data_IF_399418048466
#
_entry.id   IF_399418048466
#
_cell.length_a   1.000
_cell.length_b   1.000
_cell.length_c   1.000
_cell.angle_alpha   90.00
_cell.angle_beta   90.00
_cell.angle_gamma   90.00
#
_symmetry.space_group_name_H-M   'P 1'
#
loop_
_entity.id
_entity.type
_entity.pdbx_description
1 polymer ?
#
# COMPACT_ATOMS: atom_id res chain seq x y z
N UNK A 1 4.48 -16.70 -1.23
CA UNK A 1 6.05 -16.89 -0.54
C UNK A 1 6.07 -17.55 0.45
N UNK A 2 6.43 -17.85 0.90
CA UNK A 2 6.89 -17.90 3.00
C UNK A 2 8.40 -18.31 2.85
N UNK A 3 8.77 -17.15 3.51
CA UNK A 3 10.33 -17.05 3.91
C UNK A 3 10.31 -16.82 5.50
N UNK A 4 12.06 -17.08 5.84
CA UNK A 4 12.24 -17.05 7.11
C UNK A 4 12.65 -15.16 7.36
N UNK A 5 12.14 -14.65 8.12
CA UNK A 5 12.53 -12.94 8.01
C UNK A 5 13.77 -12.91 8.34
N UNK A 6 14.44 -13.88 9.69
CA UNK A 6 16.04 -13.53 10.23
C UNK A 6 17.02 -13.85 8.64
N UNK A 7 16.55 -15.06 8.14
CA UNK A 7 17.82 -15.35 7.16
C UNK A 7 17.55 -14.48 5.77
N UNK A 8 16.36 -14.39 5.43
CA UNK A 8 16.01 -14.30 4.19
C UNK A 8 16.00 -15.41 3.15
N UNK A 9 15.94 -16.63 3.87
CA UNK A 9 15.21 -17.85 3.15
C UNK A 9 14.00 -18.41 2.60
N UNK A 10 13.92 -18.89 1.76
CA UNK A 10 12.81 -19.18 0.77
C UNK A 10 12.33 -20.16 1.17
N UNK A 11 11.39 -20.61 2.00
CA UNK A 11 11.01 -22.34 2.52
C UNK A 11 10.26 -22.18 1.58
N UNK A 12 9.30 -22.02 0.86
CA UNK A 12 8.48 -22.03 0.19
C UNK A 12 7.48 -21.11 -1.07
N UNK A 13 7.74 -21.58 -2.52
CA UNK A 13 7.14 -20.54 -3.64
C UNK A 13 6.11 -21.67 -4.21
N UNK A 14 4.50 -20.92 -4.18
CA UNK A 14 3.14 -21.53 -4.60
C UNK A 14 2.77 -20.68 -6.04
N UNK A 15 2.25 -21.11 -6.90
CA UNK A 15 1.67 -20.63 -7.77
C UNK A 15 1.40 -21.01 -8.60
N UNK A 16 0.02 -20.76 -8.89
CA UNK A 16 -0.91 -21.08 -10.41
C UNK A 16 -1.30 -20.17 -11.45
N UNK A 17 -1.46 -20.53 -12.75
CA UNK A 17 -1.97 -19.98 -13.39
C UNK A 17 -3.02 -20.63 -14.71
N UNK A 18 -3.97 -19.91 -14.64
CA UNK A 18 -5.30 -20.18 -15.91
C UNK A 18 -4.66 -19.92 -17.18
N UNK A 19 -4.35 -21.05 -18.36
CA UNK A 19 -4.17 -20.87 -19.22
C UNK A 19 -5.42 -21.38 -20.61
N UNK A 20 -5.16 -21.05 -21.16
CA UNK A 20 -6.21 -21.94 -22.58
C UNK A 20 -5.26 -22.95 -23.27
N UNK A 21 -5.23 -24.19 -23.28
CA UNK A 21 -4.82 -25.08 -24.69
C UNK A 21 -5.04 -24.75 -25.62
N UNK A 22 -4.30 -24.60 -26.31
CA UNK A 22 -4.02 -24.26 -27.75
C UNK A 22 -4.70 -24.71 -28.73
N UNK A 23 -5.00 -26.38 -28.49
CA UNK A 23 -5.58 -27.43 -29.12
C UNK A 23 -7.08 -27.68 -29.07
N UNK A 24 -7.57 -27.37 -27.14
CA UNK A 24 -8.74 -27.61 -27.43
C UNK A 24 -9.50 -26.50 -26.81
N UNK A 25 -8.99 -25.23 -26.52
CA UNK A 25 -9.01 -24.18 -26.07
C UNK A 25 -9.82 -24.03 -24.53
N UNK A 26 -9.78 -24.88 -24.04
CA UNK A 26 -10.18 -24.96 -22.45
C UNK A 26 -9.23 -25.05 -22.03
N UNK A 27 -10.02 -24.13 -20.37
CA UNK A 27 -9.28 -23.46 -18.98
C UNK A 27 -8.37 -24.69 -18.45
N UNK A 28 -7.17 -24.43 -18.35
CA UNK A 28 -6.02 -25.25 -17.28
C UNK A 28 -5.23 -24.32 -16.57
N UNK A 29 -5.34 -25.22 -15.23
CA UNK A 29 -4.35 -24.57 -14.32
C UNK A 29 -3.03 -24.93 -14.54
N UNK A 30 -2.12 -24.11 -14.37
CA UNK A 30 -0.59 -24.68 -14.68
C UNK A 30 0.20 -24.23 -13.30
N UNK A 31 1.39 -24.94 -13.06
CA UNK A 31 1.74 -24.23 -12.05
C UNK A 31 2.84 -22.48 -12.50
N UNK A 32 2.66 -22.36 -11.25
CA UNK A 32 3.29 -20.73 -12.09
C UNK A 32 4.36 -20.06 -10.95
N UNK A 33 4.81 -21.05 -9.70
CA UNK A 33 5.80 -20.42 -8.83
C UNK A 33 6.93 -19.53 -9.20
N UNK A 34 7.46 -19.50 -10.43
CA UNK A 34 8.29 -18.12 -10.81
C UNK A 34 7.45 -16.91 -11.12
N UNK A 35 6.10 -17.08 -10.98
CA UNK A 35 5.46 -16.12 -11.58
C UNK A 35 5.43 -15.30 -10.21
N UNK A 36 5.93 -15.56 -9.24
CA UNK A 36 6.49 -15.12 -7.61
C UNK A 36 7.37 -13.61 -7.80
N UNK A 37 8.38 -13.97 -8.51
CA UNK A 37 9.16 -12.87 -8.97
C UNK A 37 9.14 -12.51 -10.40
N UNK A 38 9.15 -12.86 -11.61
CA UNK A 38 8.66 -12.83 -12.60
C UNK A 38 7.96 -11.70 -13.25
N UNK A 39 6.22 -11.75 -12.56
CA UNK A 39 5.62 -10.70 -12.76
C UNK A 39 5.08 -9.94 -11.69
N UNK A 40 4.51 -9.03 -12.25
CA UNK A 40 4.55 -7.30 -11.19
C UNK A 40 3.13 -7.29 -10.80
N UNK A 41 2.37 -6.99 -9.91
CA UNK A 41 1.02 -6.60 -9.99
C UNK A 41 0.97 -5.46 -8.96
N UNK A 42 -0.09 -4.63 -8.61
CA UNK A 42 -0.46 -3.74 -7.82
C UNK A 42 -0.21 -4.27 -6.53
N UNK A 43 0.48 -3.96 -5.23
CA UNK A 43 0.37 -4.22 -3.96
C UNK A 43 -0.40 -3.70 -2.81
N UNK A 44 -0.89 -2.73 -3.44
CA UNK A 44 -1.94 -1.81 -2.98
C UNK A 44 -1.32 -1.56 -1.20
N UNK A 45 -2.87 -1.95 -0.34
CA UNK A 45 -2.33 -1.56 1.17
C UNK A 45 -0.86 -2.00 1.77
N UNK A 46 -0.64 -2.85 1.03
CA UNK A 46 0.93 -3.80 1.69
C UNK A 46 1.57 -2.89 1.69
N UNK A 47 1.57 -1.59 1.01
CA UNK A 47 3.59 -0.68 1.20
C UNK A 47 3.29 0.46 2.18
N UNK A 48 1.95 0.51 2.85
CA UNK A 48 1.70 1.36 3.55
C UNK A 48 2.84 1.81 5.42
N UNK A 49 3.32 0.39 5.74
CA UNK A 49 4.03 -0.11 6.47
C UNK A 49 5.71 0.78 6.32
N UNK A 50 5.74 0.43 5.23
CA UNK A 50 7.23 1.39 4.28
C UNK A 50 6.62 3.01 4.26
N UNK A 51 5.70 3.28 3.82
CA UNK A 51 5.49 4.70 4.34
C UNK A 51 5.30 5.09 4.74
N UNK A 52 4.93 4.80 6.10
CA UNK A 52 5.47 5.25 7.92
C UNK A 52 6.61 5.59 8.10
N UNK A 53 7.26 3.96 7.71
CA UNK A 53 8.47 3.89 8.08
C UNK A 53 9.79 5.09 7.50
N UNK A 54 9.38 5.44 6.01
CA UNK A 54 10.04 6.56 5.51
C UNK A 54 9.59 7.77 5.79
N UNK A 55 7.91 7.94 6.71
CA UNK A 55 7.90 8.99 6.97
C UNK A 55 8.81 9.26 8.47
N UNK A 56 8.90 8.26 8.87
CA UNK A 56 9.82 8.21 10.69
C UNK A 56 11.24 8.53 10.24
N UNK A 57 11.52 7.88 9.00
CA UNK A 57 13.27 8.04 8.56
C UNK A 57 13.60 9.93 8.08
N UNK A 58 12.37 10.19 7.52
CA UNK A 58 12.32 11.79 6.90
C UNK A 58 12.12 13.02 8.27
N UNK A 59 11.70 11.93 9.51
CA UNK A 59 11.00 13.05 10.08
C UNK A 59 9.98 13.93 10.16
N UNK A 60 9.21 13.43 9.15
CA UNK A 60 8.11 14.21 8.42
C UNK A 60 6.60 13.32 9.10
N UNK A 61 7.03 12.75 9.63
CA UNK A 61 5.81 12.37 11.25
C UNK A 61 6.76 11.85 12.66
N UNK A 62 6.40 11.65 13.41
CA UNK A 62 7.04 10.86 14.73
C UNK A 62 6.12 9.90 15.34
N UNK A 63 6.17 8.45 16.01
CA UNK A 63 5.44 7.37 16.42
C UNK A 63 4.23 8.09 17.27
N UNK A 64 2.88 8.00 16.96
CA UNK A 64 1.48 8.55 17.80
C UNK A 64 1.43 10.10 16.65
N UNK A 65 2.40 10.24 15.51
CA UNK A 65 1.66 11.64 15.17
C UNK A 65 0.08 11.27 14.60
N UNK A 66 -0.85 12.09 14.97
CA UNK A 66 -2.07 12.10 14.85
C UNK A 66 -2.76 13.00 13.19
N UNK A 67 -3.16 12.63 12.79
CA UNK A 67 -3.81 13.09 11.36
C UNK A 67 -5.18 12.94 11.36
N UNK A 68 -5.81 13.94 10.87
CA UNK A 68 -7.30 13.87 11.30
C UNK A 68 -7.95 12.87 9.35
N UNK A 69 -8.17 12.16 9.57
CA UNK A 69 -9.06 11.35 8.20
C UNK A 69 -10.13 11.72 7.59
N UNK A 70 -10.25 12.57 6.76
CA UNK A 70 -11.09 13.23 6.11
C UNK A 70 -10.83 13.01 4.74
N UNK A 71 -12.23 13.10 3.96
CA UNK A 71 -11.80 13.70 2.38
C UNK A 71 -10.93 14.57 2.02
N UNK A 72 -9.75 14.46 1.41
CA UNK A 72 -8.82 15.70 1.15
C UNK A 72 -9.31 15.86 -0.93
N UNK A 73 -9.01 17.16 -0.58
CA UNK A 73 -9.30 18.08 -1.93
C UNK A 73 -8.11 19.05 -2.65
N UNK A 74 -7.04 18.15 -3.23
CA UNK A 74 -5.40 18.59 -3.92
C UNK A 74 -6.02 19.37 -5.40
N UNK A 75 -5.31 20.26 -5.38
CA UNK A 75 -5.77 21.16 -6.71
C UNK A 75 -5.66 19.86 -7.90
N UNK A 76 -6.80 20.47 -9.22
CA UNK A 76 -7.17 19.28 -10.14
C UNK A 76 -7.22 17.57 -9.96
N UNK A 77 -6.79 17.38 -8.66
CA UNK A 77 -7.29 15.92 -8.97
C UNK A 77 -9.02 15.59 -7.79
N UNK A 78 -9.02 14.31 -8.32
CA UNK A 78 -10.41 13.72 -7.71
C UNK A 78 -10.11 13.81 -6.20
N UNK A 79 -11.16 14.23 -5.50
CA UNK A 79 -11.66 14.03 -3.74
C UNK A 79 -10.36 12.20 -3.51
N UNK A 80 -9.18 12.54 -2.62
CA UNK A 80 -8.92 11.61 -2.30
C UNK A 80 -9.39 11.00 -0.69
N UNK A 81 -9.56 9.88 -0.67
CA UNK A 81 -10.57 9.21 0.79
C UNK A 81 -10.21 8.19 0.87
N UNK A 82 -10.03 7.78 2.62
CA UNK A 82 -10.04 6.57 2.93
C UNK A 82 -11.82 5.84 2.22
N UNK A 83 -11.70 4.61 2.81
CA UNK A 83 -13.41 4.20 2.20
C UNK A 83 -14.39 4.66 3.41
N UNK A 84 -13.93 5.51 4.37
CA UNK A 84 -14.68 5.77 5.28
C UNK A 84 -13.80 6.86 5.88
N UNK A 85 -14.71 7.89 7.01
CA UNK A 85 -14.00 8.61 7.11
C UNK A 85 -13.78 8.56 8.79
N UNK A 86 -12.62 8.47 9.62
CA UNK A 86 -12.18 8.11 10.42
C UNK A 86 -11.83 8.88 11.83
N UNK A 87 -11.64 10.18 11.35
CA UNK A 87 -11.60 11.52 11.95
C UNK A 87 -9.89 11.16 12.69
N UNK A 88 -9.70 11.63 13.76
CA UNK A 88 -8.29 11.76 14.37
C UNK A 88 -7.69 9.86 14.13
N UNK A 89 -6.80 9.62 13.64
CA UNK A 89 -5.97 8.47 13.55
C UNK A 89 -4.21 8.90 13.92
N UNK A 90 -4.09 7.77 14.53
CA UNK A 90 -1.92 7.75 14.98
C UNK A 90 -2.04 6.82 13.70
N UNK A 91 -0.71 6.86 13.65
CA UNK A 91 0.03 5.64 12.88
C UNK A 91 -0.22 4.05 13.02
N UNK A 92 -0.93 3.96 14.27
CA UNK A 92 -1.36 2.42 14.42
C UNK A 92 -2.66 2.06 14.05
N UNK A 93 -3.86 2.98 14.46
CA UNK A 93 -5.13 3.30 13.99
C UNK A 93 -5.07 3.36 12.43
N UNK A 94 -4.21 3.87 11.79
CA UNK A 94 -4.13 4.09 10.31
C UNK A 94 -3.28 2.76 9.55
N UNK A 95 -2.87 1.99 10.35
CA UNK A 95 -2.59 0.78 9.17
C UNK A 95 -3.73 0.11 10.03
N UNK A 96 -4.16 0.06 11.03
CA UNK A 96 -5.52 -0.86 11.73
C UNK A 96 -6.30 -0.76 10.54
N UNK A 97 -6.94 0.20 10.23
CA UNK A 97 -7.58 0.52 9.02
C UNK A 97 -7.81 0.74 7.45
N UNK A 98 -5.73 0.30 7.64
CA UNK A 98 -5.84 0.84 6.25
C UNK A 98 -6.22 2.13 5.71
N UNK A 99 -5.98 3.34 6.30
CA UNK A 99 -6.22 4.65 6.07
C UNK A 99 -5.22 5.17 4.84
N UNK A 100 -5.95 5.06 3.65
CA UNK A 100 -5.46 6.34 2.95
C UNK A 100 -4.99 7.85 3.17
N UNK A 101 -5.82 7.99 3.76
CA UNK A 101 -5.89 9.71 4.29
C UNK A 101 -4.34 9.88 4.65
N UNK A 102 -4.31 8.96 6.04
CA UNK A 102 -3.15 9.32 6.56
C UNK A 102 -1.57 9.01 5.75
N UNK A 103 -1.64 8.23 4.98
CA UNK A 103 -1.00 8.27 4.00
C UNK A 103 -0.58 9.09 3.06
N UNK A 104 -1.06 9.85 2.35
CA UNK A 104 -1.22 11.20 1.95
C UNK A 104 -0.86 12.45 2.70
N UNK A 105 -0.83 12.67 3.90
CA UNK A 105 -0.52 13.41 4.68
C UNK A 105 0.59 13.60 4.97
N UNK A 106 1.17 11.84 5.43
CA UNK A 106 2.65 11.57 5.58
C UNK A 106 3.51 11.73 4.09
N UNK A 107 2.96 11.51 2.75
CA UNK A 107 3.38 11.95 1.87
C UNK A 107 3.74 12.91 1.42
N UNK A 108 2.64 14.08 1.87
CA UNK A 108 2.70 15.52 1.48
C UNK A 108 3.79 16.21 2.53
N UNK A 109 3.78 15.64 3.76
CA UNK A 109 4.80 16.05 5.04
C UNK A 109 6.35 15.63 4.38
N UNK A 110 6.61 14.57 3.59
CA UNK A 110 7.77 13.74 3.23
C UNK A 110 8.04 15.09 2.54
N UNK A 111 7.29 15.49 1.16
CA UNK A 111 8.00 16.46 0.37
C UNK A 111 7.76 18.11 0.74
N UNK A 112 7.92 17.83 1.90
CA UNK A 112 8.11 19.14 2.91
C UNK A 112 7.06 20.24 2.69
N UNK A 113 5.53 19.86 2.11
CA UNK A 113 3.89 20.54 2.03
C UNK A 113 3.54 20.31 2.78
N UNK A 114 2.57 20.77 3.15
CA UNK A 114 1.48 20.83 4.40
C UNK A 114 -0.47 21.00 3.33
N UNK A 115 -1.16 19.93 4.13
CA UNK A 115 -2.48 19.51 3.40
C UNK A 115 -2.97 21.22 3.42
N UNK A 116 -3.35 21.60 2.50
CA UNK A 116 -4.59 22.73 2.53
C UNK A 116 -5.72 22.95 0.76
N UNK A 117 -6.60 22.99 1.61
CA UNK A 117 -7.65 22.85 0.26
C UNK A 117 -7.50 23.76 -0.62
N UNK A 118 -7.72 22.60 -1.97
CA UNK A 118 -7.53 23.04 -3.60
C UNK A 118 -6.44 23.33 -3.35
N UNK A 119 -5.38 23.14 -2.84
CA UNK A 119 -3.79 23.85 -2.99
C UNK A 119 -3.19 22.34 -3.24
N UNK A 120 -1.50 23.15 -4.51
CA UNK A 120 -1.04 22.00 -5.07
C UNK A 120 -0.92 21.03 -3.67
#
# INVERSE_FOLDING_TARGET
VLMDPHTGEVLSMAGKKIVKDKDTGQSQMQDDALGNITTTYNVGSAVKGATILTGYKTGAINPGTVFYDRPLKIKVTPVKKSWRNFGPLNDINALKFSSNVYMFETVINIGGGKYEFEKP
#
